data_IF_130596864207
#
_entry.id   IF_130596864207
#
_cell.length_a   1.000
_cell.length_b   1.000
_cell.length_c   1.000
_cell.angle_alpha   90.00
_cell.angle_beta   90.00
_cell.angle_gamma   90.00
#
_symmetry.space_group_name_H-M   'P 1'
#
loop_
_entity.id
_entity.type
_entity.pdbx_description
1 polymer ?
#
# COMPACT_ATOMS: atom_id res chain seq x y z
N UNK A 1 41.44 38.77 11.64
CA UNK A 1 41.47 37.45 12.35
C UNK A 1 39.70 37.60 12.36
N UNK A 2 39.05 38.03 13.13
CA UNK A 2 38.03 38.54 13.24
C UNK A 2 37.53 38.55 12.43
N UNK A 3 37.26 38.57 11.02
CA UNK A 3 36.18 38.05 9.85
C UNK A 3 36.05 36.53 9.55
N UNK A 4 36.97 35.80 9.72
CA UNK A 4 37.13 34.34 9.84
C UNK A 4 35.91 33.76 10.62
N UNK A 5 36.31 34.34 12.06
CA UNK A 5 35.56 33.94 13.35
C UNK A 5 34.12 34.46 13.24
N UNK A 6 34.01 35.14 12.21
CA UNK A 6 32.62 35.66 11.74
C UNK A 6 31.56 34.60 10.80
N UNK A 7 32.67 34.09 9.92
CA UNK A 7 32.39 33.43 8.65
C UNK A 7 31.96 32.16 9.33
N UNK A 8 32.82 31.92 10.16
CA UNK A 8 32.50 30.29 10.85
C UNK A 8 30.94 29.97 11.44
N UNK A 9 31.10 31.38 12.64
CA UNK A 9 29.92 31.50 13.09
C UNK A 9 28.38 31.41 12.16
N UNK A 10 28.86 32.38 11.39
CA UNK A 10 27.40 32.10 10.22
C UNK A 10 27.65 30.78 9.28
N UNK A 11 28.64 30.00 9.69
CA UNK A 11 28.01 28.31 8.82
C UNK A 11 27.56 27.72 9.84
N UNK A 12 28.60 28.00 11.41
CA UNK A 12 27.75 26.87 12.25
C UNK A 12 26.25 27.27 12.94
N UNK A 13 25.74 27.90 12.30
CA UNK A 13 24.14 28.53 12.46
C UNK A 13 23.60 27.67 11.43
N UNK A 14 24.49 28.27 10.29
CA UNK A 14 23.48 27.52 8.98
C UNK A 14 23.41 25.74 9.13
N UNK A 15 24.21 25.88 9.77
CA UNK A 15 24.33 24.32 9.66
C UNK A 15 23.42 23.52 10.89
N UNK A 16 23.09 23.72 12.24
CA UNK A 16 22.33 23.81 12.66
C UNK A 16 20.58 23.22 13.02
N UNK A 17 20.13 23.43 11.73
CA UNK A 17 18.51 22.93 11.71
C UNK A 17 18.52 22.11 10.67
N UNK A 18 18.93 21.02 10.33
CA UNK A 18 19.03 20.01 9.41
C UNK A 18 17.37 19.63 10.35
N UNK A 19 15.95 19.49 9.94
CA UNK A 19 14.70 19.53 10.50
C UNK A 19 14.90 17.95 11.26
N UNK A 20 14.99 18.13 12.09
CA UNK A 20 15.24 16.72 13.12
C UNK A 20 13.50 15.43 12.67
N UNK A 21 14.52 14.51 11.35
CA UNK A 21 13.67 13.85 10.83
C UNK A 21 12.90 13.10 11.87
N UNK A 22 11.29 13.24 11.85
CA UNK A 22 10.79 12.39 12.99
C UNK A 22 10.95 10.63 13.33
N UNK A 23 11.75 10.65 14.22
CA UNK A 23 12.29 9.49 14.84
C UNK A 23 11.43 8.48 15.06
N UNK A 24 10.82 7.98 13.91
CA UNK A 24 9.64 6.90 13.98
C UNK A 24 10.84 5.67 14.26
N UNK A 25 10.37 5.12 15.21
CA UNK A 25 11.01 4.03 15.58
C UNK A 25 10.80 2.64 14.74
N UNK A 26 11.93 1.72 14.07
CA UNK A 26 11.59 0.82 13.37
C UNK A 26 10.56 0.34 13.88
N UNK A 27 9.94 0.13 14.79
CA UNK A 27 8.95 -1.20 15.17
C UNK A 27 7.75 -0.40 14.75
N UNK A 28 7.85 1.07 14.66
CA UNK A 28 6.07 1.70 15.00
C UNK A 28 6.11 1.73 13.36
N UNK A 29 7.25 1.75 12.34
CA UNK A 29 7.31 1.51 11.04
C UNK A 29 6.30 0.10 10.22
N UNK A 30 6.56 -0.62 10.84
CA UNK A 30 6.66 -2.31 10.97
C UNK A 30 4.77 -2.35 10.92
N UNK A 31 4.63 -1.64 12.58
CA UNK A 31 3.25 -1.82 12.89
C UNK A 31 2.34 -0.86 11.91
N UNK A 32 2.95 0.04 11.53
CA UNK A 32 1.93 0.98 10.50
C UNK A 32 1.78 0.37 9.15
N UNK A 33 3.17 -0.19 8.23
CA UNK A 33 2.72 -1.07 6.81
C UNK A 33 2.12 -2.06 7.41
N UNK A 34 2.18 -2.96 8.41
CA UNK A 34 1.29 -4.20 8.30
C UNK A 34 -0.21 -3.87 8.63
N UNK A 35 -0.57 -2.39 8.83
CA UNK A 35 -1.70 -2.23 9.50
C UNK A 35 -2.28 -1.50 8.10
N UNK A 36 -1.60 -1.03 7.26
CA UNK A 36 -1.79 -0.73 5.75
C UNK A 36 -1.83 -1.83 4.89
N UNK A 37 -1.33 -2.47 5.46
CA UNK A 37 -1.36 -3.89 4.65
C UNK A 37 -2.81 -4.64 4.70
N UNK A 38 -3.31 -4.60 5.95
CA UNK A 38 -4.21 -5.59 6.51
C UNK A 38 -5.43 -5.28 6.00
N UNK A 39 -5.90 -3.37 6.20
CA UNK A 39 -6.79 -2.54 6.18
C UNK A 39 -6.71 -1.95 5.01
N UNK A 40 -6.46 -1.43 3.41
CA UNK A 40 -6.34 -0.76 2.36
C UNK A 40 -6.61 0.59 2.77
N UNK A 41 -5.49 1.71 2.85
CA UNK A 41 -5.88 3.02 3.56
C UNK A 41 -5.71 3.86 4.40
N UNK A 42 -5.74 2.44 5.60
CA UNK A 42 -5.35 2.50 6.91
C UNK A 42 -4.13 3.27 7.74
N UNK A 43 -3.06 2.75 6.65
CA UNK A 43 -1.73 3.52 6.79
C UNK A 43 -1.67 5.35 6.66
N UNK A 44 -2.56 5.68 5.79
CA UNK A 44 -2.62 7.40 5.54
C UNK A 44 -3.51 7.31 6.95
N UNK A 45 -4.83 6.43 7.28
CA UNK A 45 -5.70 7.37 8.27
C UNK A 45 -4.91 7.67 9.61
N UNK A 46 -3.75 6.76 9.85
CA UNK A 46 -3.16 6.32 11.21
C UNK A 46 -1.68 7.76 11.00
N UNK A 47 -1.69 8.35 10.02
CA UNK A 47 -0.85 9.22 9.36
C UNK A 47 -1.37 10.86 9.20
N UNK A 48 -2.83 10.92 9.76
CA UNK A 48 -3.67 11.56 10.33
C UNK A 48 -4.95 12.55 8.41
N UNK A 49 -4.01 11.88 7.22
CA UNK A 49 -4.45 12.16 6.12
C UNK A 49 -5.78 11.33 5.81
N UNK A 50 -7.32 12.01 6.52
CA UNK A 50 -8.19 11.27 6.39
C UNK A 50 -9.12 11.30 4.95
N UNK A 51 -8.53 12.10 4.32
CA UNK A 51 -8.91 12.93 2.96
C UNK A 51 -8.34 11.37 2.15
N UNK A 52 -7.03 11.24 1.76
CA UNK A 52 -6.19 10.28 0.99
C UNK A 52 -6.54 8.49 1.80
N UNK A 53 -6.84 8.28 2.88
CA UNK A 53 -7.19 7.42 3.33
C UNK A 53 -8.35 6.89 2.59
N UNK A 54 -9.52 7.42 2.70
CA UNK A 54 -11.07 7.65 2.39
C UNK A 54 -10.75 7.02 0.39
N UNK A 55 -10.30 7.91 -0.20
CA UNK A 55 -9.90 7.54 -1.64
C UNK A 55 -9.36 6.46 -1.90
N UNK A 56 -7.94 6.25 -1.27
CA UNK A 56 -7.48 4.93 -1.77
C UNK A 56 -8.48 3.67 -0.99
N UNK A 57 -9.01 3.66 0.43
CA UNK A 57 -9.90 2.44 0.16
C UNK A 57 -10.83 2.32 0.06
N UNK A 58 -11.81 3.71 -0.48
CA UNK A 58 -13.08 3.36 -1.86
C UNK A 58 -12.33 3.05 -3.22
N UNK A 59 -11.25 3.04 -3.72
CA UNK A 59 -10.41 3.39 -5.02
C UNK A 59 -10.24 1.14 -5.02
N UNK A 60 -9.64 0.81 -4.07
CA UNK A 60 -8.74 -0.53 -3.61
C UNK A 60 -10.21 -1.31 -3.71
N UNK A 61 -10.93 -1.07 -2.58
CA UNK A 61 -12.03 -1.97 -2.15
C UNK A 61 -12.96 -1.97 -3.31
N UNK A 62 -13.22 -1.03 -3.84
CA UNK A 62 -14.34 -0.82 -4.95
C UNK A 62 -13.76 -1.49 -6.15
N UNK A 63 -12.06 -1.64 -6.96
CA UNK A 63 -11.52 -2.41 -7.85
C UNK A 63 -12.02 -3.76 -7.47
N UNK A 64 -11.12 -4.30 -6.18
CA UNK A 64 -11.87 -5.54 -5.84
C UNK A 64 -13.49 -5.98 -5.71
N UNK A 65 -14.07 -4.96 -5.63
CA UNK A 65 -15.74 -5.81 -5.36
C UNK A 65 -16.05 -5.71 -6.90
N UNK A 66 -16.03 -5.19 -7.31
CA UNK A 66 -15.43 -4.90 -8.94
C UNK A 66 -15.71 -6.16 -9.80
N UNK A 67 -14.07 -6.28 -9.31
CA UNK A 67 -13.40 -7.64 -10.19
C UNK A 67 -14.24 -8.84 -9.17
N UNK A 68 -14.85 -9.32 -8.14
CA UNK A 68 -15.76 -9.92 -8.05
C UNK A 68 -17.02 -10.17 -8.48
N UNK A 69 -17.45 -9.08 -8.51
CA UNK A 69 -18.49 -9.00 -9.75
C UNK A 69 -18.59 -9.75 -11.15
N UNK A 70 -17.32 -9.19 -11.34
CA UNK A 70 -17.05 -9.60 -12.96
C UNK A 70 -16.89 -11.32 -12.76
N UNK A 71 -16.97 -11.86 -11.70
CA UNK A 71 -16.53 -13.15 -11.44
C UNK A 71 -15.18 -13.63 -11.78
N UNK A 72 -13.90 -12.89 -11.37
CA UNK A 72 -12.76 -12.66 -11.30
C UNK A 72 -12.21 -14.04 -10.86
N UNK A 73 -11.39 -14.63 -11.33
CA UNK A 73 -10.45 -16.09 -10.54
C UNK A 73 -9.21 -15.60 -9.37
N UNK A 74 -8.97 -16.16 -8.86
CA UNK A 74 -8.02 -16.38 -7.99
C UNK A 74 -6.91 -17.06 -8.18
N UNK A 75 -5.97 -16.62 -8.14
CA UNK A 75 -4.30 -17.28 -8.96
C UNK A 75 -4.40 -18.44 -7.55
N UNK A 76 -3.64 -19.44 -7.60
CA UNK A 76 -3.29 -20.62 -6.90
C UNK A 76 -1.43 -20.69 -6.83
N UNK A 77 -1.04 -20.72 -6.51
CA UNK A 77 0.68 -21.41 -6.13
C UNK A 77 0.46 -23.19 -6.44
N UNK A 78 0.60 -23.13 -7.62
CA UNK A 78 0.35 -24.64 -7.92
C UNK A 78 0.59 -25.21 -9.57
N UNK A 79 0.08 -24.19 -10.66
CA UNK A 79 0.16 -24.40 -12.00
C UNK A 79 1.92 -24.68 -12.37
N UNK A 80 2.43 -24.29 -12.25
CA UNK A 80 4.39 -24.59 -12.16
C UNK A 80 4.14 -23.12 -13.05
N UNK A 81 3.49 -22.27 -13.56
CA UNK A 81 3.51 -21.16 -13.91
C UNK A 81 3.86 -19.90 -13.00
N UNK A 82 5.43 -19.24 -13.28
CA UNK A 82 5.57 -18.09 -12.55
C UNK A 82 4.47 -16.71 -12.74
N UNK A 83 4.53 -16.54 -13.66
CA UNK A 83 2.90 -15.60 -13.56
C UNK A 83 1.73 -15.67 -12.84
N UNK A 84 1.14 -17.62 -12.66
CA UNK A 84 0.59 -17.59 -11.71
C UNK A 84 0.92 -17.01 -10.22
N UNK A 85 1.92 -17.91 -10.06
CA UNK A 85 2.83 -17.43 -8.66
C UNK A 85 3.30 -16.22 -8.33
N UNK A 86 3.42 -15.03 -9.30
CA UNK A 86 2.88 -13.57 -8.96
C UNK A 86 1.76 -12.98 -9.15
N UNK A 87 0.83 -13.59 -9.81
CA UNK A 87 -0.67 -13.07 -9.16
C UNK A 87 -1.41 -13.32 -8.23
N UNK A 88 -1.12 -14.53 -7.70
CA UNK A 88 -1.53 -14.99 -6.31
C UNK A 88 -0.63 -14.04 -5.06
N UNK A 89 0.86 -13.75 -5.68
CA UNK A 89 0.84 -12.58 -4.17
C UNK A 89 0.93 -11.22 -4.55
N UNK A 90 -0.05 -10.92 -6.08
CA UNK A 90 -0.58 -9.66 -6.63
C UNK A 90 -2.13 -9.49 -5.35
N UNK A 91 -2.84 -10.41 -5.32
CA UNK A 91 -4.20 -10.85 -5.02
C UNK A 91 -4.18 -10.74 -3.31
N UNK A 92 -2.81 -11.51 -2.90
CA UNK A 92 -2.47 -11.77 -1.63
C UNK A 92 -2.11 -10.28 -0.66
N UNK A 93 -2.10 -9.62 -1.44
CA UNK A 93 -1.34 -8.08 -1.51
C UNK A 93 -2.51 -7.31 -1.02
N UNK A 94 -3.81 -7.33 -1.66
CA UNK A 94 -5.31 -6.80 -0.99
C UNK A 94 -5.53 -6.60 0.37
N UNK A 95 -4.60 -7.89 0.68
CA UNK A 95 -4.92 -7.52 2.53
C UNK A 95 -5.98 -8.64 3.04
N UNK A 96 -6.79 -8.01 4.14
CA UNK A 96 -8.11 -8.65 4.78
C UNK A 96 -9.62 -8.41 3.52
N UNK A 97 -9.63 -7.71 2.41
CA UNK A 97 -11.16 -8.01 1.80
C UNK A 97 -10.91 -9.48 0.38
N UNK A 98 -9.65 -9.95 0.34
CA UNK A 98 -9.43 -11.60 0.16
C UNK A 98 -9.64 -12.58 0.99
N UNK A 99 -9.16 -12.86 1.96
CA UNK A 99 -9.70 -13.97 2.76
C UNK A 99 -11.24 -13.81 3.61
N UNK A 100 -11.85 -12.23 3.29
CA UNK A 100 -13.15 -11.71 3.71
C UNK A 100 -14.03 -12.14 2.30
N UNK A 101 -13.89 -12.60 1.26
CA UNK A 101 -14.25 -12.88 -0.06
C UNK A 101 -14.61 -13.91 0.19
N UNK A 102 -13.51 -14.72 0.44
CA UNK A 102 -13.48 -16.26 0.88
C UNK A 102 -14.17 -16.76 1.65
N UNK A 103 -14.02 -16.35 2.90
CA UNK A 103 -15.14 -16.70 3.97
C UNK A 103 -16.76 -16.22 3.63
N UNK A 104 -17.03 -15.55 2.56
CA UNK A 104 -17.80 -15.44 1.96
C UNK A 104 -18.75 -16.12 0.85
N UNK A 105 -17.55 -17.28 0.56
CA UNK A 105 -18.05 -18.30 0.32
C UNK A 105 -17.21 -18.28 -1.73
N UNK A 106 -16.55 -17.10 -1.75
CA UNK A 106 -15.97 -16.95 -3.29
C UNK A 106 -14.51 -17.48 -3.47
N UNK A 107 -15.02 -18.71 -3.70
CA UNK A 107 -13.86 -19.69 -3.81
C UNK A 107 -12.69 -19.07 -5.78
N UNK A 108 -13.19 -18.27 -6.10
CA UNK A 108 -12.85 -18.24 -7.84
C UNK A 108 -13.93 -17.67 -8.29
N UNK A 109 -14.19 -16.80 -9.51
CA UNK A 109 -15.25 -17.25 -9.76
C UNK A 109 -15.54 -18.03 -11.48
N UNK A 110 -16.43 -17.70 -12.23
CA UNK A 110 -16.80 -18.74 -13.41
C UNK A 110 -15.52 -18.27 -15.04
N UNK A 111 -15.02 -19.21 -15.03
CA UNK A 111 -13.98 -18.60 -16.39
C UNK A 111 -14.85 -18.80 -17.45
N UNK A 112 -16.02 -19.40 -17.62
CA UNK A 112 -17.27 -18.92 -18.37
C UNK A 112 -17.76 -18.13 -19.17
N UNK A 113 -17.33 -16.95 -17.34
CA UNK A 113 -18.13 -15.81 -17.54
C UNK A 113 -17.36 -14.78 -18.67
N UNK A 114 -18.18 -13.54 -19.63
CA UNK A 114 -17.37 -13.47 -20.28
C UNK A 114 -16.57 -12.23 -19.92
N UNK A 115 -16.68 -11.84 -18.78
CA UNK A 115 -16.10 -10.53 -18.14
C UNK A 115 -14.93 -11.01 -17.05
N UNK A 116 -14.90 -12.26 -16.76
CA UNK A 116 -14.16 -12.90 -15.91
C UNK A 116 -12.56 -12.78 -16.18
N UNK A 117 -12.23 -12.54 -16.98
CA UNK A 117 -11.00 -11.83 -17.19
C UNK A 117 -10.57 -10.80 -16.99
N UNK A 118 -11.73 -9.67 -17.45
CA UNK A 118 -11.23 -8.58 -16.31
C UNK A 118 -11.60 -8.52 -15.30
N UNK A 119 -12.24 -9.01 -14.86
CA UNK A 119 -12.43 -9.34 -13.16
C UNK A 119 -11.04 -9.66 -12.42
N UNK A 120 -10.81 -10.98 -13.25
CA UNK A 120 -9.52 -11.19 -12.88
C UNK A 120 -8.49 -10.30 -12.35
N UNK A 121 -8.27 -9.12 -13.41
CA UNK A 121 -7.31 -8.13 -13.99
C UNK A 121 -8.02 -7.11 -12.52
N UNK A 122 -8.76 -6.73 -12.33
CA UNK A 122 -8.99 -5.79 -11.54
C UNK A 122 -8.71 -6.21 -9.71
N UNK A 123 -9.43 -7.82 -9.61
CA UNK A 123 -8.28 -8.08 -8.50
C UNK A 123 -6.76 -7.85 -8.36
N UNK A 124 -5.78 -7.99 -9.10
CA UNK A 124 -4.75 -7.85 -9.32
C UNK A 124 -4.42 -6.38 -8.85
N UNK A 125 -5.26 -5.77 -9.67
CA UNK A 125 -4.36 -4.08 -10.10
C UNK A 125 -4.86 -3.71 -8.50
N UNK A 126 -6.01 -4.43 -7.66
CA UNK A 126 -6.79 -3.54 -6.67
C UNK A 126 -5.40 -3.89 -5.57
N UNK A 127 -4.56 -5.29 -5.63
CA UNK A 127 -3.64 -5.63 -4.64
C UNK A 127 -2.47 -5.00 -4.65
N UNK A 128 -2.01 -4.81 -6.25
CA UNK A 128 -0.80 -3.83 -6.59
C UNK A 128 -0.79 -2.51 -6.07
N UNK A 129 -2.12 -1.75 -6.10
CA UNK A 129 -2.54 -0.71 -5.64
C UNK A 129 -2.11 -0.48 -4.28
N UNK A 130 -2.82 -1.39 -3.55
CA UNK A 130 -2.63 -1.70 -2.31
C UNK A 130 -0.92 -1.36 -1.77
N UNK A 131 -0.02 -2.24 -2.29
CA UNK A 131 1.14 -2.32 -2.29
C UNK A 131 2.20 -0.71 -2.36
N UNK A 132 1.32 -0.26 -3.21
CA UNK A 132 1.80 1.04 -3.53
C UNK A 132 1.03 2.19 -2.16
N UNK A 133 0.31 1.94 -1.87
CA UNK A 133 -0.29 2.89 -1.03
C UNK A 133 0.48 2.21 0.64
N UNK A 134 0.71 1.13 0.51
CA UNK A 134 1.52 0.78 1.85
C UNK A 134 2.93 1.28 1.75
N UNK A 135 3.45 1.41 0.37
CA UNK A 135 5.00 2.60 0.11
C UNK A 135 4.76 3.73 0.70
N UNK A 136 3.82 3.83 -0.23
CA UNK A 136 3.53 5.86 0.19
C UNK A 136 3.25 6.27 1.52
N UNK A 137 2.51 5.45 2.31
CA UNK A 137 2.71 5.68 3.60
C UNK A 137 3.81 5.47 4.82
N UNK A 138 4.74 4.45 4.13
CA UNK A 138 5.98 4.34 4.18
C UNK A 138 6.76 5.71 3.84
N UNK A 139 6.81 6.08 2.79
CA UNK A 139 7.59 7.36 2.23
C UNK A 139 7.32 8.84 2.73
N UNK A 140 5.85 8.78 3.13
CA UNK A 140 5.35 10.25 4.28
C UNK A 140 5.64 9.79 5.76
N UNK A 141 5.80 8.25 5.93
CA UNK A 141 6.30 8.19 7.76
C UNK A 141 7.79 8.51 7.40
N UNK A 142 8.39 8.66 6.73
CA UNK A 142 9.90 8.42 6.54
C UNK A 142 10.23 9.96 6.23
N UNK A 143 9.36 11.03 6.05
CA UNK A 143 9.51 12.05 5.59
C UNK A 143 9.61 12.62 4.33
N UNK A 144 9.77 11.46 3.43
CA UNK A 144 10.55 12.17 1.95
C UNK A 144 9.53 12.60 1.77
N UNK A 145 7.98 12.43 2.03
CA UNK A 145 6.87 13.16 0.98
C UNK A 145 5.93 14.47 2.05
N UNK A 146 5.46 15.80 2.02
CA UNK A 146 4.99 16.57 3.23
C UNK A 146 4.02 15.66 3.47
#
# INVERSE_FOLDING_TARGET
>A
MARKIAEQEEKTTKEAVKPSRPQTTPGSLIGLCAGAWLVPGLGHFLLGRRGRALVLFLAIVGMFLLGLAMQGQFFATGSGSYLHTLGYFAELSVGAPMPLATFFGYGGGNTYFVCSDYGTAYLIAAGMLNILTILDAYDIAMGRKP
#
